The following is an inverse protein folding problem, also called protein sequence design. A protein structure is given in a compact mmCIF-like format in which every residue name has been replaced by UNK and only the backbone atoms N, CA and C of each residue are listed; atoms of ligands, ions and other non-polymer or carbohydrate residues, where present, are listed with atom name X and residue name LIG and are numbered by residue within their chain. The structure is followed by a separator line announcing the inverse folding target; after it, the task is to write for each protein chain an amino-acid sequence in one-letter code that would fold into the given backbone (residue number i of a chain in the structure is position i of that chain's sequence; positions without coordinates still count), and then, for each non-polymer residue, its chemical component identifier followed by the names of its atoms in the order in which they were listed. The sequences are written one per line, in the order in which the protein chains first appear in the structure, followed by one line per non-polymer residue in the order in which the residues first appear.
data_IF_923671396542
#
_entry.id   IF_923671396542
#
_cell.length_a   1.000
_cell.length_b   1.000
_cell.length_c   1.000
_cell.angle_alpha   90.00
_cell.angle_beta   90.00
_cell.angle_gamma   90.00
#
_symmetry.space_group_name_H-M   'P 1'
#
loop_
_entity.id
_entity.type
_entity.pdbx_description
1 polymer ?
#
# COMPACT_ATOMS: atom_id res chain seq x y z
N UNK A 1 6.51 40.63 51.85
CA UNK A 1 5.89 39.29 51.22
C UNK A 1 5.07 39.70 49.90
N UNK A 2 5.64 38.89 48.90
CA UNK A 2 5.65 37.61 48.49
C UNK A 2 4.24 37.64 47.31
N UNK A 3 4.68 37.12 46.19
CA UNK A 3 3.60 37.51 45.18
C UNK A 3 4.11 36.75 44.02
N UNK A 4 5.14 36.69 43.40
CA UNK A 4 5.45 36.02 41.53
C UNK A 4 4.59 35.36 41.87
N UNK A 5 3.68 35.66 40.68
CA UNK A 5 2.45 34.67 39.78
C UNK A 5 3.68 34.86 38.66
N UNK A 6 4.02 33.33 38.82
CA UNK A 6 4.48 32.60 37.61
C UNK A 6 3.77 32.36 36.65
N UNK A 7 3.75 32.48 35.06
CA UNK A 7 2.80 32.55 34.53
C UNK A 7 2.60 30.93 34.19
N UNK A 8 1.41 30.46 34.65
CA UNK A 8 1.24 28.79 34.48
C UNK A 8 1.03 28.64 32.88
N UNK A 9 2.45 28.11 32.40
CA UNK A 9 2.46 27.76 30.96
C UNK A 9 1.95 26.76 30.66
N UNK A 10 1.09 26.62 29.99
CA UNK A 10 0.26 25.75 29.93
C UNK A 10 0.76 24.77 28.36
N UNK A 11 1.22 23.44 28.90
CA UNK A 11 1.94 22.78 27.76
C UNK A 11 0.84 22.54 26.98
N UNK A 12 1.91 22.41 25.87
CA UNK A 12 1.53 22.55 24.23
C UNK A 12 0.58 21.33 24.27
N UNK A 13 -0.24 21.77 22.96
CA UNK A 13 -1.22 20.86 23.31
C UNK A 13 -0.89 19.29 22.54
N UNK A 14 -1.00 18.01 23.25
CA UNK A 14 -0.33 16.65 22.90
C UNK A 14 -0.44 16.45 20.97
N UNK A 15 0.16 16.11 20.58
CA UNK A 15 0.53 15.66 19.22
C UNK A 15 0.97 14.65 19.16
N UNK A 16 0.30 13.92 17.74
CA UNK A 16 0.03 12.34 17.33
C UNK A 16 1.76 11.85 17.50
N UNK A 17 2.87 12.85 16.92
CA UNK A 17 4.52 12.59 17.27
C UNK A 17 4.86 12.42 18.22
N UNK A 18 4.03 13.46 19.55
CA UNK A 18 4.31 13.18 21.06
C UNK A 18 4.20 11.56 21.76
N UNK A 19 2.87 11.37 21.21
CA UNK A 19 2.61 10.25 21.50
C UNK A 19 3.02 8.65 20.77
N UNK A 20 3.40 8.95 19.65
CA UNK A 20 4.53 7.59 19.10
C UNK A 20 5.66 7.82 19.36
N UNK A 21 5.97 9.31 19.66
CA UNK A 21 7.85 9.04 20.15
C UNK A 21 7.50 7.95 21.70
N UNK A 22 6.88 8.37 22.52
CA UNK A 22 6.26 8.14 23.72
C UNK A 22 6.19 6.55 23.43
N UNK A 23 5.31 5.72 22.72
CA UNK A 23 5.12 4.40 22.39
C UNK A 23 6.54 3.68 22.03
N UNK A 24 7.63 4.48 21.47
CA UNK A 24 8.81 3.74 21.10
C UNK A 24 9.33 3.61 21.90
N UNK A 25 9.77 4.90 22.27
CA UNK A 25 10.62 4.71 23.75
C UNK A 25 10.46 3.72 24.87
N UNK A 26 8.90 3.86 24.87
CA UNK A 26 8.51 2.32 26.05
C UNK A 26 8.87 1.57 25.23
N UNK A 27 8.23 1.12 23.99
CA UNK A 27 8.72 0.34 23.54
C UNK A 27 10.80 -0.71 23.93
N UNK A 28 11.36 0.42 23.49
CA UNK A 28 12.28 -0.09 23.62
C UNK A 28 13.30 -0.25 25.26
N UNK A 29 12.31 0.60 26.00
CA UNK A 29 12.79 0.29 27.48
C UNK A 29 12.59 -1.08 27.81
N UNK A 30 11.67 -1.83 26.79
CA UNK A 30 11.21 -3.36 27.25
C UNK A 30 10.82 -3.70 28.62
N UNK A 31 10.06 -2.37 29.36
CA UNK A 31 9.06 -2.79 30.45
C UNK A 31 7.46 -2.51 30.28
N UNK A 32 7.15 -3.52 31.27
CA UNK A 32 5.49 -3.15 30.93
C UNK A 32 4.86 -2.06 31.47
N UNK A 33 4.29 -1.30 30.22
CA UNK A 33 3.51 -0.21 30.32
C UNK A 33 2.02 -0.31 30.96
N UNK A 34 1.85 0.71 32.18
CA UNK A 34 0.97 0.93 32.78
C UNK A 34 -0.32 0.84 31.49
N UNK A 35 -1.75 0.71 31.96
CA UNK A 35 -2.55 0.58 31.65
C UNK A 35 -3.38 1.85 31.36
N UNK A 36 -3.38 3.00 32.28
CA UNK A 36 -2.93 4.38 32.30
C UNK A 36 -2.53 5.17 30.88
N UNK A 37 -0.99 4.65 30.99
CA UNK A 37 -0.61 5.21 29.81
C UNK A 37 -0.75 4.63 28.42
N UNK A 38 -1.39 3.53 28.45
CA UNK A 38 -2.00 3.00 26.84
C UNK A 38 -3.08 3.56 26.92
N UNK A 39 -3.60 4.15 27.92
CA UNK A 39 -4.86 4.82 27.42
C UNK A 39 -5.02 6.03 27.32
N UNK A 40 -4.30 6.71 27.60
CA UNK A 40 -3.63 7.81 27.23
C UNK A 40 -3.26 8.48 26.08
N UNK A 41 -2.44 7.31 25.32
CA UNK A 41 -1.70 7.24 23.89
C UNK A 41 -2.88 7.08 23.08
N UNK A 42 -4.36 5.92 23.62
CA UNK A 42 -5.26 5.58 22.93
C UNK A 42 -6.12 6.87 22.68
N UNK A 43 -6.10 7.72 23.17
CA UNK A 43 -7.40 8.73 23.51
C UNK A 43 -6.82 9.54 22.88
N UNK A 44 -5.69 10.42 22.66
CA UNK A 44 -4.93 11.05 22.02
C UNK A 44 -4.89 11.19 20.84
N UNK A 45 -4.74 9.90 20.50
CA UNK A 45 -4.98 9.44 19.00
C UNK A 45 -6.22 9.72 17.88
N UNK A 46 -7.21 8.98 19.32
CA UNK A 46 -8.47 9.14 19.00
C UNK A 46 -8.95 10.36 19.14
N UNK A 47 -8.50 10.94 19.53
CA UNK A 47 -8.91 12.51 19.53
C UNK A 47 -8.51 13.31 18.01
N UNK A 48 -7.23 13.12 17.92
CA UNK A 48 -6.46 13.44 16.74
C UNK A 48 -6.59 13.46 14.90
N UNK A 49 -7.00 12.04 15.50
CA UNK A 49 -7.56 11.21 13.93
C UNK A 49 -8.92 10.78 14.21
N UNK A 50 -9.77 10.96 14.92
CA UNK A 50 -10.95 10.00 14.87
C UNK A 50 -12.02 11.60 15.52
N UNK A 51 -11.73 11.96 16.17
CA UNK A 51 -12.87 13.19 16.29
C UNK A 51 -12.39 14.82 15.79
N UNK A 52 -11.10 14.96 15.04
CA UNK A 52 -10.87 15.89 14.54
C UNK A 52 -12.57 16.65 13.85
N UNK A 53 -12.16 18.19 14.31
CA UNK A 53 -13.20 18.93 13.64
C UNK A 53 -12.38 19.54 11.85
N UNK A 54 -13.14 20.05 11.34
CA UNK A 54 -12.54 20.02 9.56
C UNK A 54 -11.85 21.79 10.44
N UNK A 55 -10.76 21.67 9.94
CA UNK A 55 -10.19 22.96 9.86
C UNK A 55 -10.48 24.44 8.90
N UNK A 56 -11.02 23.46 7.82
CA UNK A 56 -11.43 24.34 6.71
C UNK A 56 -12.42 23.68 5.98
N UNK A 57 -13.71 24.48 5.43
CA UNK A 57 -14.42 23.56 4.46
C UNK A 57 -14.36 24.48 3.35
N UNK A 58 -14.59 23.79 2.31
CA UNK A 58 -14.60 24.23 0.75
C UNK A 58 -15.31 23.56 -0.17
N UNK A 59 -16.26 24.03 -1.42
CA UNK A 59 -16.73 23.85 -2.56
C UNK A 59 -16.19 24.31 -3.35
N UNK A 60 -16.46 23.28 -4.63
CA UNK A 60 -16.00 23.15 -6.09
C UNK A 60 -16.72 24.43 -7.18
N UNK A 61 -15.98 25.55 -7.26
CA UNK A 61 -16.65 26.38 -7.63
C UNK A 61 -16.02 26.27 -9.40
N UNK A 62 -15.73 25.38 -9.92
CA UNK A 62 -15.71 24.97 -10.98
C UNK A 62 -13.94 25.16 -12.48
N UNK A 63 -13.27 25.95 -11.51
CA UNK A 63 -11.98 26.29 -11.64
C UNK A 63 -11.43 25.92 -10.42
N UNK A 64 -11.61 26.55 -9.02
CA UNK A 64 -10.92 26.74 -7.99
C UNK A 64 -11.78 26.12 -6.59
N UNK A 65 -11.59 25.68 -5.94
CA UNK A 65 -12.05 25.23 -4.20
C UNK A 65 -11.85 26.59 -3.90
N UNK A 66 -13.04 27.14 -2.86
CA UNK A 66 -13.31 28.08 -2.23
C UNK A 66 -13.50 28.11 -0.79
N UNK A 67 -12.86 28.67 -0.07
CA UNK A 67 -13.55 28.26 1.39
C UNK A 67 -15.37 28.44 1.83
N UNK A 68 -15.76 27.93 2.59
CA UNK A 68 -17.39 27.96 2.67
C UNK A 68 -17.31 27.97 4.30
N UNK A 69 -18.32 28.18 4.56
CA UNK A 69 -18.97 28.15 6.47
C UNK A 69 -19.79 26.52 6.84
N UNK A 70 -20.14 26.22 7.64
CA UNK A 70 -20.26 25.53 7.94
C UNK A 70 -22.30 24.82 7.31
N UNK A 71 -22.50 26.36 7.73
CA UNK A 71 -24.36 26.11 6.98
C UNK A 71 -24.14 26.20 5.21
N UNK A 72 -23.34 26.42 5.22
CA UNK A 72 -23.02 26.76 3.04
C UNK A 72 -22.83 25.06 2.88
N UNK A 73 -22.15 24.59 3.94
CA UNK A 73 -21.45 23.23 3.52
C UNK A 73 -22.49 22.14 3.79
N UNK A 74 -23.56 22.27 4.63
CA UNK A 74 -24.50 21.74 4.67
C UNK A 74 -25.76 21.40 3.57
N UNK A 75 -25.72 22.87 3.20
CA UNK A 75 -26.56 23.22 2.05
C UNK A 75 -26.00 22.30 0.85
N UNK A 76 -24.61 22.71 0.65
CA UNK A 76 -23.61 22.43 -0.69
C UNK A 76 -23.96 20.85 -0.57
N UNK A 77 -23.67 20.33 -0.21
CA UNK A 77 -23.60 18.61 0.40
C UNK A 77 -25.69 18.12 0.55
N UNK A 78 -26.65 18.77 1.00
CA UNK A 78 -27.60 18.46 0.60
C UNK A 78 -27.94 18.83 -1.19
N UNK A 79 -27.13 19.62 -1.49
CA UNK A 79 -27.55 19.31 -2.84
C UNK A 79 -26.99 19.24 -3.74
N UNK A 80 -25.96 17.84 -3.49
CA UNK A 80 -25.00 17.08 -4.10
C UNK A 80 -23.90 17.65 -5.12
N UNK A 81 -23.64 19.01 -4.54
CA UNK A 81 -22.72 19.93 -4.83
C UNK A 81 -21.19 19.52 -4.42
N UNK A 82 -20.00 19.32 -5.30
CA UNK A 82 -18.71 19.65 -5.06
C UNK A 82 -18.21 19.87 -3.59
N UNK A 83 -17.91 18.87 -2.20
CA UNK A 83 -17.58 19.73 -1.31
C UNK A 83 -16.40 19.10 -1.13
N UNK A 84 -15.71 19.66 0.00
CA UNK A 84 -14.19 18.66 0.41
C UNK A 84 -14.05 19.77 2.28
N UNK A 85 -13.85 18.64 3.30
CA UNK A 85 -13.36 18.98 4.40
C UNK A 85 -12.21 18.80 4.35
N UNK A 86 -11.08 19.82 5.19
CA UNK A 86 -10.25 19.78 5.02
C UNK A 86 -9.83 19.51 6.76
N UNK A 87 -8.30 18.69 7.26
CA UNK A 87 -8.33 18.19 8.17
C UNK A 87 -6.85 18.38 8.98
N UNK A 88 -6.57 18.53 9.64
CA UNK A 88 -4.63 18.17 10.63
C UNK A 88 -4.03 17.47 10.19
N UNK A 89 -4.94 16.67 10.73
CA UNK A 89 -4.54 15.03 10.29
C UNK A 89 -5.84 14.15 9.58
N UNK A 90 -5.08 13.27 8.70
CA UNK A 90 -5.92 12.03 7.84
C UNK A 90 -6.91 11.39 8.96
N UNK A 91 -8.44 12.19 8.82
CA UNK A 91 -9.42 11.29 9.42
C UNK A 91 -9.24 9.65 9.69
N UNK A 92 -9.24 9.02 10.76
CA UNK A 92 -9.40 7.20 10.62
C UNK A 92 -10.49 6.94 9.71
N UNK A 93 -11.30 7.58 9.88
CA UNK A 93 -12.61 7.08 9.00
C UNK A 93 -12.59 7.71 7.32
N UNK A 94 -11.98 8.45 7.50
CA UNK A 94 -11.33 8.72 5.78
C UNK A 94 -10.89 7.37 5.07
N UNK A 95 -9.53 7.71 6.40
CA UNK A 95 -8.64 5.72 5.85
C UNK A 95 -9.47 4.75 5.51
N UNK A 96 -10.23 4.51 6.03
CA UNK A 96 -11.58 4.04 5.88
C UNK A 96 -12.46 3.56 4.42
N UNK A 97 -12.93 5.03 4.25
CA UNK A 97 -13.51 5.76 3.46
C UNK A 97 -12.49 5.27 1.91
N UNK A 98 -11.51 5.31 2.66
CA UNK A 98 -10.20 5.30 1.43
C UNK A 98 -10.08 4.04 0.31
N UNK A 99 -10.26 3.09 1.59
CA UNK A 99 -10.37 1.42 1.34
C UNK A 99 -11.62 1.15 0.66
N UNK A 100 -12.88 2.07 0.56
CA UNK A 100 -14.41 1.52 -0.09
C UNK A 100 -14.11 1.66 -1.93
N UNK A 101 -13.68 2.76 -2.39
CA UNK A 101 -13.59 3.01 -3.88
C UNK A 101 -13.16 4.48 -4.34
N UNK A 102 -11.81 4.48 -4.11
CA UNK A 102 -11.06 5.52 -4.90
C UNK A 102 -9.63 4.65 -5.88
N UNK A 103 -10.31 3.82 -7.12
CA UNK A 103 -9.02 3.79 -7.76
C UNK A 103 -8.29 5.08 -8.03
N UNK A 104 -7.32 5.07 -7.85
CA UNK A 104 -6.61 6.02 -8.38
C UNK A 104 -6.27 6.39 -10.03
N UNK A 105 -6.66 6.87 -10.79
CA UNK A 105 -6.45 7.26 -11.65
C UNK A 105 -5.14 7.89 -11.96
N UNK A 106 -4.09 7.61 -12.57
CA UNK A 106 -2.49 7.85 -12.63
C UNK A 106 -3.06 8.95 -14.08
N UNK A 107 -2.30 10.25 -13.79
CA UNK A 107 -2.10 10.75 -14.97
C UNK A 107 -0.87 10.55 -15.63
N UNK A 108 -0.91 10.43 -17.06
CA UNK A 108 -0.30 9.64 -17.91
C UNK A 108 0.91 10.26 -17.58
N UNK A 109 1.46 11.07 -16.86
CA UNK A 109 3.15 10.98 -16.83
C UNK A 109 3.44 10.58 -15.11
N UNK A 110 2.28 9.57 -14.82
CA UNK A 110 2.38 9.58 -13.02
C UNK A 110 2.84 10.60 -12.28
N UNK A 111 2.61 11.57 -12.24
CA UNK A 111 3.03 12.80 -10.99
C UNK A 111 2.03 12.98 -10.35
N UNK A 112 0.47 12.76 -10.25
CA UNK A 112 -0.44 12.41 -9.47
C UNK A 112 -1.72 11.93 -10.07
N UNK A 113 -2.64 11.50 -8.92
CA UNK A 113 -3.93 11.08 -9.70
C UNK A 113 -4.89 12.05 -9.92
N UNK A 114 -5.63 11.85 -11.27
CA UNK A 114 -6.82 12.85 -11.73
C UNK A 114 -7.52 12.71 -11.24
N UNK A 115 -7.96 12.11 -9.69
CA UNK A 115 -9.12 12.07 -9.35
C UNK A 115 -9.35 12.80 -7.96
N UNK A 116 -8.01 12.75 -7.12
CA UNK A 116 -7.90 13.14 -6.03
C UNK A 116 -6.47 14.22 -5.77
N UNK A 117 -5.71 14.29 -6.87
CA UNK A 117 -4.36 15.19 -6.74
C UNK A 117 -3.98 14.63 -6.30
N UNK A 118 -3.45 13.82 -5.09
CA UNK A 118 -2.69 13.13 -4.87
C UNK A 118 -1.21 12.82 -5.79
N UNK A 119 0.07 13.11 -5.06
CA UNK A 119 1.23 12.78 -5.56
C UNK A 119 1.56 11.04 -5.31
N UNK A 120 1.94 10.73 -6.72
CA UNK A 120 2.46 9.33 -7.16
C UNK A 120 2.99 8.81 -5.71
N UNK A 121 3.95 9.48 -5.04
CA UNK A 121 4.91 8.67 -4.03
C UNK A 121 3.68 8.90 -2.71
N UNK A 122 2.64 9.20 -2.67
CA UNK A 122 2.12 9.23 -1.69
C UNK A 122 0.90 8.45 -1.39
N UNK A 123 0.60 7.42 -2.86
CA UNK A 123 -0.14 6.41 -2.64
C UNK A 123 0.01 5.32 -1.18
N UNK A 124 -0.61 4.78 -0.54
CA UNK A 124 -0.71 3.70 0.40
C UNK A 124 -0.49 2.78 -0.13
N UNK A 125 0.14 1.55 0.43
CA UNK A 125 -0.22 -0.02 -0.28
C UNK A 125 -1.77 -0.11 -0.35
N UNK A 126 -2.53 0.29 0.13
CA UNK A 126 -3.73 0.09 -0.14
C UNK A 126 -4.22 0.90 -1.09
N UNK A 127 -3.88 1.74 -1.71
CA UNK A 127 -4.22 1.86 -2.85
C UNK A 127 -4.43 0.69 -4.03
N UNK A 128 -5.02 0.47 -4.41
CA UNK A 128 -6.17 -0.84 -5.83
C UNK A 128 -4.46 -0.42 -6.56
N UNK A 129 -3.48 -1.46 -6.48
CA UNK A 129 -2.35 -1.47 -7.31
C UNK A 129 -3.45 -1.04 -8.88
N UNK A 130 -2.86 -0.50 -9.58
CA UNK A 130 -3.40 -0.19 -10.98
C UNK A 130 -3.34 -1.37 -11.48
N UNK A 131 -4.86 -1.48 -12.29
CA UNK A 131 -5.39 -2.81 -12.61
C UNK A 131 -3.94 -3.34 -13.70
N UNK A 132 -3.42 -4.31 -13.23
CA UNK A 132 -2.28 -5.05 -13.80
C UNK A 132 -1.89 -4.42 -15.00
N UNK A 133 -0.96 -4.19 -16.26
CA UNK A 133 -1.38 -3.95 -16.96
C UNK A 133 -1.57 -4.73 -18.14
N UNK A 134 -2.78 -4.50 -19.26
CA UNK A 134 -3.63 -5.54 -19.94
C UNK A 134 -1.74 -6.48 -20.56
N UNK A 135 -2.28 -7.23 -19.95
CA UNK A 135 -0.81 -7.82 -20.75
C UNK A 135 -0.53 -7.34 -22.08
N UNK A 136 0.59 -6.61 -21.90
CA UNK A 136 1.43 -6.64 -23.25
C UNK A 136 1.63 -8.18 -23.69
N UNK A 137 1.09 -8.53 -24.88
CA UNK A 137 1.48 -9.99 -25.34
C UNK A 137 2.94 -9.65 -25.30
N UNK A 138 3.40 -10.09 -24.38
CA UNK A 138 4.68 -10.94 -24.43
C UNK A 138 4.93 -11.83 -25.88
N UNK A 139 5.52 -10.92 -26.61
CA UNK A 139 5.71 -11.93 -27.90
C UNK A 139 6.20 -12.86 -27.07
N UNK A 140 6.12 -14.12 -27.65
CA UNK A 140 6.28 -15.47 -26.47
C UNK A 140 8.06 -15.60 -26.89
N UNK A 141 8.53 -15.10 -25.71
CA UNK A 141 9.80 -15.01 -26.03
C UNK A 141 10.67 -16.58 -26.57
N UNK A 142 11.68 -16.27 -27.80
CA UNK A 142 11.73 -17.46 -28.42
C UNK A 142 12.72 -18.28 -28.05
N UNK A 143 12.36 -18.75 -26.84
CA UNK A 143 12.71 -19.68 -26.05
C UNK A 143 11.62 -21.42 -26.72
N UNK A 144 12.35 -22.18 -27.78
CA UNK A 144 11.57 -23.21 -28.15
C UNK A 144 12.51 -24.39 -26.87
N UNK A 145 11.58 -24.86 -26.44
CA UNK A 145 11.82 -26.36 -25.39
C UNK A 145 12.48 -27.38 -25.74
N UNK A 146 12.46 -27.67 -27.20
CA UNK A 146 13.25 -28.66 -27.69
C UNK A 146 14.68 -28.43 -27.70
N UNK A 147 15.34 -27.24 -27.50
CA UNK A 147 16.50 -26.61 -27.71
C UNK A 147 17.51 -27.32 -26.64
N UNK A 148 16.57 -27.95 -25.28
CA UNK A 148 17.03 -28.61 -24.32
C UNK A 148 17.54 -30.23 -24.40
N UNK A 149 16.73 -30.92 -25.55
CA UNK A 149 17.08 -32.37 -25.70
C UNK A 149 18.17 -32.85 -26.37
N UNK A 150 19.13 -31.73 -26.92
CA UNK A 150 20.59 -32.65 -27.10
C UNK A 150 21.00 -32.13 -25.82
N UNK A 151 21.03 -31.30 -24.53
CA UNK A 151 21.61 -31.68 -23.30
C UNK A 151 21.04 -32.61 -22.22
N UNK A 152 20.20 -33.23 -22.31
CA UNK A 152 19.25 -34.13 -21.90
C UNK A 152 20.17 -35.62 -22.63
N UNK A 153 20.44 -35.25 -23.97
CA UNK A 153 21.51 -36.52 -24.25
C UNK A 153 22.90 -36.69 -23.91
N UNK A 154 23.13 -35.84 -23.88
CA UNK A 154 25.08 -35.72 -23.16
C UNK A 154 24.69 -35.77 -21.88
N UNK A 155 23.86 -35.68 -21.03
CA UNK A 155 23.55 -35.67 -19.51
C UNK A 155 23.81 -37.57 -19.40
N UNK A 156 22.62 -37.87 -19.64
CA UNK A 156 22.28 -38.91 -20.05
C UNK A 156 23.93 -40.11 -20.16
N UNK A 157 24.49 -39.71 -21.12
CA UNK A 157 25.71 -40.39 -21.92
C UNK A 157 26.55 -40.06 -20.77
N UNK A 158 27.02 -38.73 -19.53
CA UNK A 158 27.69 -38.62 -18.69
C UNK A 158 27.00 -39.20 -17.39
N UNK A 159 26.04 -39.63 -16.98
CA UNK A 159 25.12 -40.43 -15.84
C UNK A 159 25.92 -41.71 -15.83
N UNK A 160 26.29 -42.40 -17.50
CA UNK A 160 26.85 -43.87 -17.04
C UNK A 160 28.31 -43.99 -16.29
N UNK A 161 28.39 -42.72 -16.18
CA UNK A 161 29.90 -42.87 -14.92
C UNK A 161 29.81 -42.77 -13.33
N UNK A 162 28.41 -42.41 -13.53
CA UNK A 162 27.81 -42.19 -11.90
C UNK A 162 27.22 -43.50 -10.89
N UNK A 163 27.35 -43.07 -9.61
CA UNK A 163 26.83 -44.29 -8.65
C UNK A 163 25.24 -44.59 -9.31
N UNK A 164 25.11 -46.09 -9.09
CA UNK A 164 23.62 -46.76 -9.16
C UNK A 164 22.30 -46.15 -8.88
N UNK A 165 22.55 -45.51 -7.94
CA UNK A 165 21.81 -44.35 -6.84
C UNK A 165 21.39 -43.10 -7.55
N UNK A 166 22.55 -42.70 -7.88
CA UNK A 166 21.96 -41.09 -8.65
C UNK A 166 21.79 -41.42 -10.21
N UNK A 167 22.09 -42.70 -10.76
CA UNK A 167 21.91 -42.98 -12.54
C UNK A 167 19.74 -42.86 -12.15
N UNK A 168 19.26 -43.88 -11.84
CA UNK A 168 17.94 -44.19 -11.58
C UNK A 168 17.12 -42.64 -10.81
N UNK A 169 18.02 -42.23 -10.11
CA UNK A 169 16.84 -40.92 -9.88
C UNK A 169 17.03 -39.96 -11.03
N UNK A 170 18.35 -39.74 -11.91
CA UNK A 170 18.43 -38.36 -12.91
C UNK A 170 17.99 -39.56 -13.76
N UNK A 171 17.99 -40.76 -14.35
CA UNK A 171 17.40 -41.12 -15.53
C UNK A 171 15.87 -40.82 -15.35
N UNK A 172 15.10 -41.10 -14.09
CA UNK A 172 13.44 -40.73 -13.86
C UNK A 172 13.52 -39.39 -14.10
N UNK A 173 14.29 -38.39 -14.19
CA UNK A 173 13.79 -36.80 -14.28
C UNK A 173 14.53 -36.88 -15.62
N UNK A 174 15.05 -37.00 -16.38
CA UNK A 174 15.53 -36.67 -17.83
C UNK A 174 14.19 -37.43 -18.48
N UNK A 175 13.92 -38.51 -18.36
CA UNK A 175 12.20 -39.12 -18.83
C UNK A 175 11.19 -38.23 -18.63
N UNK A 176 11.23 -37.83 -17.53
CA UNK A 176 9.93 -36.50 -16.98
C UNK A 176 10.34 -35.24 -18.00
N UNK A 177 11.45 -34.91 -17.78
CA UNK A 177 11.54 -33.47 -18.52
C UNK A 177 11.14 -33.75 -20.15
N UNK A 178 12.22 -34.33 -20.70
CA UNK A 178 11.36 -35.41 -22.25
C UNK A 178 10.22 -35.35 -22.01
N UNK A 179 9.44 -36.19 -21.67
CA UNK A 179 8.32 -36.05 -22.10
C UNK A 179 7.42 -34.29 -21.95
N UNK A 180 7.72 -33.53 -21.10
CA UNK A 180 6.87 -32.86 -21.12
C UNK A 180 7.35 -31.25 -22.43
N UNK A 181 8.52 -31.53 -22.59
CA UNK A 181 9.22 -31.23 -23.92
C UNK A 181 8.34 -31.66 -24.92
N UNK A 182 8.01 -32.61 -25.16
CA UNK A 182 7.15 -33.61 -26.35
C UNK A 182 6.06 -33.07 -26.38
N UNK A 183 5.09 -32.83 -25.45
CA UNK A 183 3.81 -32.56 -24.66
C UNK A 183 3.61 -30.92 -25.30
N UNK A 184 4.73 -30.34 -24.87
CA UNK A 184 4.35 -28.35 -24.62
C UNK A 184 5.41 -28.21 -26.64
N UNK A 185 5.77 -28.75 -27.29
CA UNK A 185 5.87 -28.88 -28.45
C UNK A 185 4.66 -29.27 -29.42
N UNK A 186 4.55 -30.27 -29.36
CA UNK A 186 3.20 -31.11 -30.01
C UNK A 186 2.04 -30.07 -29.77
N UNK A 187 1.43 -29.66 -29.01
CA UNK A 187 0.39 -28.61 -28.64
C UNK A 187 0.50 -27.10 -29.42
N UNK A 188 1.66 -27.33 -29.62
CA UNK A 188 2.73 -25.98 -30.86
C UNK A 188 2.16 -26.04 -32.37
N UNK A 189 1.87 -27.48 -32.48
CA UNK A 189 1.76 -28.00 -33.86
C UNK A 189 0.76 -28.02 -34.86
N UNK A 190 -0.68 -28.12 -33.96
CA UNK A 190 -1.95 -28.16 -34.54
C UNK A 190 -2.52 -26.72 -34.03
#
# INVERSE_FOLDING_TARGET
MSGDASPIATAPPPTASDAVREMRAAGRAGDAVTADQVNRWATTLMHLFGQQRAVRLEQWGGSFWFQIDEKQWYRALAAGEQVRALYTQPLLHEIRRAGVNRDHIWSADRTHCTVCNDPFDWADPYCNPPKPPVPIPVKPQPFNPSWVLPLLDRLERALKRESKRERVEWDFRIAQLRKSIEEHTKEKSS
#
